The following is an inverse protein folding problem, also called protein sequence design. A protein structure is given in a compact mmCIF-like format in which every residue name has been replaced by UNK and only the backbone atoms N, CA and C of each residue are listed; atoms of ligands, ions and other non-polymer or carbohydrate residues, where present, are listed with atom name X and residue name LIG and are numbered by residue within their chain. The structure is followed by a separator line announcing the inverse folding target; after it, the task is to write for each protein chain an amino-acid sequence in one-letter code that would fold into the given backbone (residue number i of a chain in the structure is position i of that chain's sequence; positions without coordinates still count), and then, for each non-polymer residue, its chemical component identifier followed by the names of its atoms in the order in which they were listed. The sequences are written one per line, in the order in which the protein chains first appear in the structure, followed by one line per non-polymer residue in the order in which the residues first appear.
data_IF_519999424300
#
_entry.id   IF_519999424300
#
_cell.length_a   1.000
_cell.length_b   1.000
_cell.length_c   1.000
_cell.angle_alpha   90.00
_cell.angle_beta   90.00
_cell.angle_gamma   90.00
#
_symmetry.space_group_name_H-M   'P 1'
#
loop_
_entity.id
_entity.type
_entity.pdbx_description
1 polymer ?
#
# COMPACT_ATOMS: atom_id res chain seq x y z
N UNK A 1 -63.92 -8.34 28.72
CA UNK A 1 -64.65 -7.05 27.99
C UNK A 1 -63.56 -6.70 26.69
N UNK A 2 -63.99 -7.54 25.89
CA UNK A 2 -64.55 -7.13 24.55
C UNK A 2 -63.89 -5.45 24.34
N UNK A 3 -63.11 -5.02 23.07
CA UNK A 3 -63.19 -4.57 21.79
C UNK A 3 -62.52 -5.64 20.60
N UNK A 4 -63.21 -6.33 19.73
CA UNK A 4 -62.56 -6.24 18.45
C UNK A 4 -62.65 -4.63 17.38
N UNK A 5 -62.03 -4.39 16.61
CA UNK A 5 -62.05 -3.35 15.86
C UNK A 5 -61.62 -3.57 14.63
N UNK A 6 -62.33 -3.64 13.32
CA UNK A 6 -62.26 -5.44 12.47
C UNK A 6 -61.68 -4.64 11.10
N UNK A 7 -61.58 -5.65 10.58
CA UNK A 7 -60.89 -6.03 9.13
C UNK A 7 -61.52 -5.53 8.51
N UNK A 8 -61.14 -4.28 7.36
CA UNK A 8 -61.61 -4.13 5.59
C UNK A 8 -61.06 -3.10 5.31
N UNK A 9 -60.42 -3.67 4.14
CA UNK A 9 -60.15 -3.76 2.40
C UNK A 9 -60.03 -1.97 2.02
N UNK A 10 -59.11 -1.43 1.85
CA UNK A 10 -58.97 -0.63 0.64
C UNK A 10 -58.16 -1.16 -0.32
N UNK A 11 -58.41 -1.62 -1.41
CA UNK A 11 -57.74 -2.15 -2.59
C UNK A 11 -57.08 -0.98 -2.73
N UNK A 12 -55.80 -0.74 -3.28
CA UNK A 12 -55.14 0.00 -4.92
C UNK A 12 -54.23 -0.99 -5.34
N UNK A 13 -54.35 -1.55 -6.24
CA UNK A 13 -53.41 -1.61 -7.11
C UNK A 13 -52.76 -0.62 -7.57
N UNK A 14 -51.41 -0.81 -7.38
CA UNK A 14 -49.94 -0.08 -8.60
C UNK A 14 -49.08 -1.16 -8.08
N UNK A 15 -49.03 -2.01 -9.81
CA UNK A 15 -47.87 -2.74 -9.76
C UNK A 15 -47.09 -1.71 -10.63
N UNK A 16 -45.50 -1.63 -9.78
CA UNK A 16 -44.47 -1.41 -10.51
C UNK A 16 -43.26 -2.50 -9.75
N UNK A 17 -43.31 -3.59 -10.47
CA UNK A 17 -42.23 -3.95 -10.43
C UNK A 17 -40.86 -3.47 -10.54
N UNK A 18 -40.43 -2.66 -10.19
CA UNK A 18 -39.23 -1.69 -10.36
C UNK A 18 -37.95 -2.33 -9.78
N UNK A 19 -37.77 -4.03 -9.89
CA UNK A 19 -36.27 -4.05 -9.04
C UNK A 19 -34.98 -3.16 -9.06
N UNK A 20 -34.97 -1.95 -8.52
CA UNK A 20 -33.61 -1.35 -8.64
C UNK A 20 -32.61 -1.84 -8.00
N UNK A 21 -32.37 -3.41 -8.15
CA UNK A 21 -31.27 -3.78 -8.19
C UNK A 21 -29.88 -2.83 -8.72
N UNK A 22 -29.63 -2.47 -7.37
CA UNK A 22 -28.30 -1.62 -7.24
C UNK A 22 -27.11 -2.27 -7.81
N UNK A 23 -26.68 -2.83 -8.57
CA UNK A 23 -25.71 -3.17 -9.36
C UNK A 23 -24.61 -2.32 -9.37
N UNK A 24 -23.73 -1.83 -8.04
CA UNK A 24 -22.77 -1.83 -8.58
C UNK A 24 -21.44 -2.39 -8.90
N UNK A 25 -21.95 -2.93 -10.05
CA UNK A 25 -20.44 -3.89 -10.83
C UNK A 25 -20.14 -2.73 -11.61
N UNK A 26 -19.38 -1.35 -11.53
CA UNK A 26 -17.99 -1.56 -12.24
C UNK A 26 -16.81 -2.10 -11.29
N UNK A 27 -16.63 -3.35 -11.17
CA UNK A 27 -15.19 -3.75 -10.71
C UNK A 27 -14.17 -2.94 -11.96
N UNK A 28 -13.28 -2.24 -11.11
CA UNK A 28 -12.07 -1.69 -11.85
C UNK A 28 -12.09 -2.82 -12.53
N UNK A 29 -11.76 -2.40 -13.70
CA UNK A 29 -10.98 -3.32 -14.94
C UNK A 29 -9.72 -3.85 -14.15
N UNK A 30 -9.78 -5.13 -14.13
CA UNK A 30 -8.55 -5.76 -13.69
C UNK A 30 -7.66 -5.15 -14.75
N UNK A 31 -6.19 -4.57 -14.53
CA UNK A 31 -5.11 -4.39 -15.05
C UNK A 31 -4.94 -5.06 -16.12
N UNK A 32 -5.05 -4.91 -17.62
CA UNK A 32 -5.05 -5.85 -18.96
C UNK A 32 -3.63 -6.30 -18.49
N UNK A 33 -3.46 -7.37 -18.53
CA UNK A 33 -2.07 -8.16 -18.65
C UNK A 33 -2.18 -8.68 -20.06
N UNK A 34 -1.49 -8.21 -20.94
CA UNK A 34 -1.51 -8.28 -21.91
C UNK A 34 -1.31 -10.32 -22.52
N UNK A 35 -2.30 -10.82 -23.35
CA UNK A 35 -2.27 -11.77 -23.70
C UNK A 35 -0.86 -12.16 -24.36
N UNK A 36 -0.29 -13.52 -24.45
CA UNK A 36 0.94 -13.69 -24.72
C UNK A 36 1.74 -12.85 -25.83
N UNK A 37 2.88 -12.27 -25.42
CA UNK A 37 4.40 -11.70 -25.75
C UNK A 37 4.99 -12.36 -26.70
N UNK A 38 4.71 -12.97 -27.94
CA UNK A 38 5.07 -13.99 -28.65
C UNK A 38 6.21 -13.31 -30.00
N UNK A 39 6.58 -12.40 -29.67
CA UNK A 39 7.31 -11.28 -30.48
C UNK A 39 8.19 -10.49 -29.42
N UNK A 40 9.81 -10.36 -29.08
CA UNK A 40 10.63 -9.72 -28.42
C UNK A 40 10.49 -8.01 -29.15
N UNK A 41 9.37 -8.13 -29.81
CA UNK A 41 9.73 -6.34 -30.15
C UNK A 41 8.38 -5.95 -30.28
N UNK A 42 7.61 -6.03 -29.77
CA UNK A 42 6.33 -6.07 -29.47
C UNK A 42 6.11 -5.57 -27.38
N UNK A 43 7.59 -5.98 -27.10
CA UNK A 43 7.17 -5.54 -25.63
C UNK A 43 7.28 -3.90 -25.44
N UNK A 44 5.86 -3.34 -24.52
CA UNK A 44 5.85 -1.87 -24.70
C UNK A 44 7.42 -1.68 -24.08
N UNK A 45 8.16 -0.68 -24.25
CA UNK A 45 9.32 -0.13 -23.63
C UNK A 45 9.21 0.24 -21.98
N UNK A 46 9.54 -0.73 -21.43
CA UNK A 46 8.86 -0.15 -20.12
C UNK A 46 9.46 0.97 -19.39
N UNK A 47 8.84 1.75 -19.34
CA UNK A 47 9.52 2.88 -18.56
C UNK A 47 10.39 2.81 -17.15
N UNK A 48 11.90 2.84 -18.25
CA UNK A 48 13.37 2.19 -16.96
C UNK A 48 12.82 3.65 -16.15
N UNK A 49 12.08 2.66 -15.15
CA UNK A 49 12.03 3.53 -13.50
C UNK A 49 13.13 3.85 -12.79
N UNK A 50 14.03 4.83 -12.30
CA UNK A 50 15.08 5.06 -11.76
C UNK A 50 14.90 4.89 -10.62
N UNK A 51 15.64 3.03 -10.20
CA UNK A 51 15.32 2.87 -8.53
C UNK A 51 16.31 3.28 -8.15
N UNK A 52 15.54 4.26 -7.03
CA UNK A 52 16.97 4.98 -5.66
C UNK A 52 17.48 3.63 -4.25
N UNK A 53 18.82 3.24 -4.75
CA UNK A 53 19.53 2.11 -3.70
C UNK A 53 19.52 2.99 -2.34
N UNK A 54 18.53 2.06 -1.69
CA UNK A 54 18.61 2.05 -0.03
C UNK A 54 20.18 1.38 0.30
N UNK A 55 21.27 1.66 -0.18
CA UNK A 55 22.12 1.16 0.76
C UNK A 55 22.77 2.58 2.22
N UNK A 56 22.20 2.48 3.08
CA UNK A 56 22.92 3.60 3.79
C UNK A 56 24.36 2.74 4.86
N UNK A 57 25.22 3.19 4.63
CA UNK A 57 26.42 3.04 5.16
C UNK A 57 26.68 3.22 6.54
N UNK A 58 25.51 4.03 7.37
CA UNK A 58 25.42 4.06 8.74
C UNK A 58 25.31 2.32 9.13
N UNK A 59 24.95 1.16 8.65
CA UNK A 59 24.89 -0.29 8.99
C UNK A 59 26.50 -0.65 8.90
N UNK A 60 27.47 -0.83 9.96
CA UNK A 60 28.96 -1.04 10.19
C UNK A 60 28.61 -2.50 9.46
N UNK A 61 27.61 -3.20 10.30
CA UNK A 61 28.21 -4.97 9.37
C UNK A 61 26.48 -5.27 9.00
N UNK A 62 26.40 -5.31 7.74
CA UNK A 62 25.37 -6.05 6.75
C UNK A 62 25.09 -7.75 6.61
N UNK A 63 24.06 -7.95 6.88
CA UNK A 63 24.42 -9.87 6.35
C UNK A 63 23.25 -9.41 5.50
N UNK A 64 22.97 -8.53 4.63
CA UNK A 64 21.70 -8.43 3.02
C UNK A 64 22.93 -7.06 2.45
N UNK A 65 22.54 -7.11 1.39
CA UNK A 65 22.36 -6.31 0.22
C UNK A 65 21.79 -5.08 0.27
N UNK A 66 21.77 -4.02 -0.65
CA UNK A 66 21.39 -2.66 -0.64
C UNK A 66 19.48 -3.19 -0.99
N UNK A 67 18.81 -2.33 -0.64
CA UNK A 67 17.12 -2.58 -1.63
C UNK A 67 17.08 -1.41 -3.08
N UNK A 68 17.00 -2.34 -3.96
CA UNK A 68 16.56 -0.78 -4.92
C UNK A 68 14.87 -0.83 -4.82
N UNK A 69 14.40 0.49 -4.76
CA UNK A 69 13.56 1.06 -4.05
C UNK A 69 13.02 2.20 -5.41
N UNK A 70 11.73 1.71 -6.01
CA UNK A 70 11.36 2.50 -7.05
C UNK A 70 10.46 3.54 -6.21
N UNK A 71 10.68 4.81 -5.39
CA UNK A 71 9.62 5.97 -5.02
C UNK A 71 8.43 6.27 -6.13
N UNK A 72 9.17 6.83 -7.36
CA UNK A 72 8.17 7.29 -8.03
C UNK A 72 6.73 5.93 -8.73
N UNK A 73 7.29 4.74 -8.39
CA UNK A 73 6.22 3.79 -8.78
C UNK A 73 5.52 3.47 -7.32
N UNK A 74 6.25 3.91 -6.07
CA UNK A 74 5.32 4.47 -4.76
C UNK A 74 3.91 5.31 -4.92
N UNK A 75 4.67 6.22 -5.15
CA UNK A 75 4.34 7.47 -5.26
C UNK A 75 2.96 8.13 -6.47
N UNK A 76 3.39 7.52 -7.77
CA UNK A 76 2.45 8.02 -8.64
C UNK A 76 1.90 6.79 -9.55
N UNK A 77 2.41 5.56 -9.43
CA UNK A 77 1.80 4.58 -9.72
C UNK A 77 0.45 3.61 -8.54
N UNK A 78 1.38 3.59 -7.53
CA UNK A 78 0.57 3.00 -6.09
C UNK A 78 -0.10 4.47 -5.95
N UNK A 79 -0.05 5.42 -5.86
CA UNK A 79 -0.91 6.51 -5.40
C UNK A 79 -0.51 6.66 -3.86
N UNK A 80 0.48 5.68 -2.85
CA UNK A 80 0.55 6.01 -2.08
C UNK A 80 1.33 7.72 -1.38
N UNK A 81 0.25 7.99 0.16
CA UNK A 81 0.55 9.42 -0.10
C UNK A 81 1.97 9.25 0.69
N UNK A 82 2.64 10.63 0.80
CA UNK A 82 3.79 10.85 1.22
C UNK A 82 3.86 10.24 2.70
N UNK A 83 2.66 10.76 3.22
CA UNK A 83 2.69 10.69 4.87
C UNK A 83 2.67 9.33 5.57
N UNK A 84 2.10 8.15 4.53
CA UNK A 84 2.81 6.75 4.91
C UNK A 84 4.20 6.45 4.96
N UNK A 85 5.39 6.88 4.44
CA UNK A 85 6.17 6.52 4.53
C UNK A 85 7.21 7.70 5.33
N UNK A 86 6.67 8.92 5.10
CA UNK A 86 7.56 10.50 5.38
C UNK A 86 6.57 10.58 7.12
N UNK A 87 7.16 10.15 7.61
CA UNK A 87 6.16 10.29 8.70
C UNK A 87 6.92 11.36 10.30
N UNK A 88 6.39 12.30 11.00
CA UNK A 88 6.90 12.89 11.98
C UNK A 88 5.87 13.25 13.02
N UNK A 89 5.67 12.08 14.39
CA UNK A 89 5.00 12.28 14.80
C UNK A 89 5.07 12.39 16.23
N UNK A 90 4.08 13.43 17.00
CA UNK A 90 4.05 14.25 18.17
C UNK A 90 2.78 14.37 18.89
N UNK A 91 3.08 13.87 20.11
CA UNK A 91 1.87 12.77 20.95
C UNK A 91 0.97 12.18 20.29
N UNK A 92 1.76 10.94 19.68
CA UNK A 92 0.82 10.28 18.85
C UNK A 92 0.26 10.14 17.57
N UNK A 93 -0.05 11.48 17.16
CA UNK A 93 -0.04 12.31 16.03
C UNK A 93 0.71 12.02 14.85
N UNK A 94 0.66 11.60 13.45
CA UNK A 94 1.18 11.98 12.61
C UNK A 94 1.04 13.58 11.90
N UNK A 95 1.55 14.27 12.56
CA UNK A 95 2.09 15.72 11.98
C UNK A 95 2.59 16.53 10.93
N UNK A 96 2.86 15.12 9.92
CA UNK A 96 4.25 15.75 9.09
C UNK A 96 2.86 16.24 7.99
N UNK A 97 3.46 17.19 6.80
CA UNK A 97 2.99 17.61 5.57
C UNK A 97 3.89 17.75 4.16
N UNK A 98 2.70 17.46 3.15
CA UNK A 98 3.98 17.82 2.04
C UNK A 98 4.61 18.79 1.85
N UNK A 99 4.74 20.20 2.41
CA UNK A 99 5.45 21.31 2.54
C UNK A 99 6.87 20.90 3.17
N UNK A 100 6.75 20.46 4.43
CA UNK A 100 7.90 19.95 5.08
C UNK A 100 8.77 19.26 4.40
N UNK A 101 10.09 19.93 5.09
CA UNK A 101 11.62 19.49 3.91
C UNK A 101 11.06 17.63 4.35
N UNK A 102 11.86 16.83 3.49
CA UNK A 102 11.72 15.34 3.69
C UNK A 102 13.23 15.19 3.92
N UNK A 103 13.43 14.29 4.87
CA UNK A 103 14.31 13.75 5.62
C UNK A 103 15.06 12.47 5.50
N UNK A 104 15.85 12.22 5.20
CA UNK A 104 16.54 10.15 5.29
C UNK A 104 15.74 10.20 6.67
N UNK A 105 15.26 8.81 6.62
CA UNK A 105 15.27 7.78 8.17
C UNK A 105 15.82 7.47 8.92
N UNK A 106 17.41 7.59 8.58
CA UNK A 106 18.36 7.70 9.66
C UNK A 106 18.44 9.35 10.52
N UNK A 107 17.70 10.16 9.89
CA UNK A 107 18.12 11.70 10.87
C UNK A 107 17.20 11.17 12.02
N UNK A 108 16.74 10.47 12.54
CA UNK A 108 15.32 9.84 13.33
C UNK A 108 15.64 8.37 13.98
N UNK A 109 15.88 7.43 13.09
CA UNK A 109 15.96 6.37 13.96
C UNK A 109 17.78 6.09 13.99
N UNK A 110 17.89 5.75 14.47
CA UNK A 110 19.04 5.35 15.13
C UNK A 110 19.70 4.02 14.25
N UNK A 111 20.96 3.45 13.97
CA UNK A 111 21.02 2.27 13.36
C UNK A 111 21.29 1.58 14.18
N UNK A 112 21.85 1.63 15.63
CA UNK A 112 22.01 0.69 16.75
C UNK A 112 20.96 0.42 17.44
N UNK A 113 21.03 2.13 18.23
CA UNK A 113 19.79 1.63 19.68
C UNK A 113 18.54 2.09 19.23
N UNK A 114 17.88 1.87 20.10
CA UNK A 114 16.45 1.78 19.80
C UNK A 114 16.31 3.50 20.64
N UNK A 115 15.85 4.57 20.22
CA UNK A 115 15.91 5.85 21.09
C UNK A 115 14.11 6.01 21.52
N UNK A 116 13.75 5.87 22.57
CA UNK A 116 12.71 6.10 23.54
C UNK A 116 11.16 4.63 22.90
N UNK A 117 10.16 5.65 21.94
CA UNK A 117 9.62 5.12 21.38
C UNK A 117 9.78 5.33 19.71
N UNK A 118 10.84 5.83 19.11
CA UNK A 118 11.54 5.92 18.37
C UNK A 118 11.87 4.34 17.96
N UNK A 119 11.75 3.22 16.81
CA UNK A 119 12.59 2.35 16.26
C UNK A 119 13.76 2.32 15.43
N UNK A 120 14.48 1.08 16.08
CA UNK A 120 15.79 1.15 15.02
C UNK A 120 15.87 1.37 13.68
N UNK A 121 16.47 1.76 12.75
CA UNK A 121 16.63 2.19 11.34
C UNK A 121 16.22 1.04 10.55
N UNK A 122 16.71 0.07 11.40
CA UNK A 122 15.80 -1.56 10.31
C UNK A 122 15.14 -1.87 10.19
N UNK A 123 14.29 -1.83 11.69
CA UNK A 123 12.77 -2.23 12.19
C UNK A 123 11.81 -1.06 11.77
N UNK A 124 12.90 0.71 11.56
CA UNK A 124 11.46 1.39 10.60
C UNK A 124 11.20 0.82 9.11
N UNK A 125 12.41 0.65 8.97
CA UNK A 125 12.34 -0.12 6.79
C UNK A 125 11.68 -1.41 7.69
N UNK A 126 11.78 -2.40 7.70
CA UNK A 126 11.02 -3.22 8.21
C UNK A 126 9.49 -3.39 8.49
N UNK A 127 9.08 -2.62 9.74
CA UNK A 127 7.79 -2.62 9.69
C UNK A 127 6.93 -1.71 8.79
N UNK A 128 8.01 -0.60 8.22
CA UNK A 128 7.30 0.12 6.77
C UNK A 128 6.92 0.02 5.70
N UNK A 129 8.33 -1.08 5.02
CA UNK A 129 7.61 -1.69 3.76
C UNK A 129 7.03 -3.27 4.06
N UNK A 130 7.92 -3.92 4.82
CA UNK A 130 7.41 -5.61 5.18
C UNK A 130 5.88 -5.40 5.28
N UNK A 131 5.55 -4.81 6.61
CA UNK A 131 4.11 -4.52 7.00
C UNK A 131 3.02 -4.18 6.06
N UNK A 132 3.55 -3.04 5.09
CA UNK A 132 2.50 -2.57 3.86
C UNK A 132 2.44 -3.81 3.55
N UNK A 133 3.39 -4.49 2.83
CA UNK A 133 3.75 -5.59 1.66
C UNK A 133 3.01 -6.61 2.13
N UNK A 134 2.92 -7.31 2.86
CA UNK A 134 2.10 -8.15 3.62
C UNK A 134 1.17 -7.84 3.86
N UNK A 135 0.04 -6.74 4.23
CA UNK A 135 -1.23 -6.34 4.22
C UNK A 135 -1.83 -6.21 2.67
N UNK A 136 -0.83 -5.92 1.97
CA UNK A 136 -1.40 -5.98 0.19
C UNK A 136 -1.26 -7.50 -0.08
N UNK A 137 -0.01 -7.98 0.44
CA UNK A 137 -0.37 -9.49 -0.28
C UNK A 137 -1.63 -10.32 0.18
N UNK A 138 -1.96 -10.28 1.55
CA UNK A 138 -3.32 -10.59 2.53
C UNK A 138 -4.41 -10.08 1.55
N UNK A 139 -4.58 -9.23 1.15
CA UNK A 139 -5.82 -8.58 0.06
C UNK A 139 -5.32 -9.23 -1.66
N UNK A 140 -4.48 -10.33 -1.03
CA UNK A 140 -4.33 -10.74 -3.08
C UNK A 140 -3.24 -10.09 -3.43
N UNK A 141 -2.82 -9.03 -3.74
CA UNK A 141 -1.96 -8.09 -4.27
C UNK A 141 0.00 -8.72 -4.31
N UNK A 142 0.55 -8.64 -5.59
CA UNK A 142 1.79 -9.03 -5.92
C UNK A 142 2.66 -7.96 -4.96
N UNK A 143 2.98 -8.44 -3.69
CA UNK A 143 3.98 -7.20 -3.10
C UNK A 143 4.68 -8.27 -2.19
N UNK A 144 6.18 -8.32 -2.50
CA UNK A 144 7.44 -8.95 -1.49
C UNK A 144 7.59 -8.62 -0.36
N UNK A 145 7.33 -10.01 1.02
CA UNK A 145 7.83 -9.39 2.33
C UNK A 145 7.92 -10.82 3.24
N UNK A 146 7.60 -11.78 2.46
CA UNK A 146 8.09 -13.32 3.12
C UNK A 146 9.67 -13.66 3.05
N UNK A 147 10.16 -13.66 1.79
CA UNK A 147 11.71 -13.64 1.59
C UNK A 147 12.83 -12.24 1.75
N UNK A 148 13.88 -12.02 2.50
CA UNK A 148 14.53 -11.30 2.39
C UNK A 148 14.90 -10.97 1.22
N UNK A 149 15.42 -11.76 0.72
CA UNK A 149 16.27 -11.45 -0.66
C UNK A 149 14.72 -11.19 -1.59
N UNK A 150 13.66 -11.16 -1.41
CA UNK A 150 12.72 -10.18 -2.32
C UNK A 150 12.21 -8.44 -2.46
N UNK A 151 13.51 -8.52 -1.31
CA UNK A 151 13.72 -6.95 -1.25
C UNK A 151 15.33 -6.38 -1.24
N UNK A 152 15.88 -7.47 -0.40
CA UNK A 152 17.01 -6.99 -0.74
C UNK A 152 17.94 -7.76 -1.64
N UNK A 153 19.54 -7.06 -2.20
CA UNK A 153 19.82 -7.85 -2.96
C UNK A 153 21.22 -8.87 -2.62
N UNK A 154 21.87 -9.87 -3.29
CA UNK A 154 22.73 -10.10 -2.53
C UNK A 154 23.61 -9.17 -2.03
N UNK A 155 24.52 -9.63 -1.13
CA UNK A 155 25.82 -8.93 -0.49
C UNK A 155 26.73 -9.15 -1.83
N UNK A 156 27.08 -8.13 -2.42
CA UNK A 156 28.60 -7.93 -3.20
C UNK A 156 29.43 -7.85 -2.46
#
# INVERSE_FOLDING_TARGET
MKNAIPLLLVLCLIIFAGSFACTSDTKPEDPVVPEEIDKPEDIPEQPSYTFLLIDKKVFTNRRKGGVKFTHDQHKDVYKISCKECHHKYENDENIWKDTDSVQGCEACHHPVEKQGNVDKLQMAYHKNCKDCHKKLAEEGKNAPFKKCNGCHEQKT
#
